data_IF_174496445658
#
_entry.id   IF_174496445658
#
_cell.length_a   1.000
_cell.length_b   1.000
_cell.length_c   1.000
_cell.angle_alpha   90.00
_cell.angle_beta   90.00
_cell.angle_gamma   90.00
#
_symmetry.space_group_name_H-M   'P 1'
#
loop_
_entity.id
_entity.type
_entity.pdbx_description
1 polymer ?
#
# COMPACT_ATOMS: atom_id res chain seq x y z
N UNK A 1 68.34 9.44 -1.39
CA UNK A 1 67.49 8.70 -0.31
C UNK A 1 65.73 8.54 -0.41
N UNK A 2 65.42 7.30 -0.89
CA UNK A 2 64.66 6.65 -0.79
C UNK A 2 63.19 7.39 -1.40
N UNK A 3 61.99 7.22 -2.05
CA UNK A 3 61.73 5.90 -2.41
C UNK A 3 60.87 6.24 -3.62
N UNK A 4 60.55 6.25 -5.12
CA UNK A 4 60.16 5.45 -6.16
C UNK A 4 58.51 5.45 -6.13
N UNK A 5 57.29 5.69 -7.21
CA UNK A 5 57.74 5.46 -8.72
C UNK A 5 56.90 6.32 -9.27
N UNK A 6 57.14 6.47 -10.60
CA UNK A 6 56.00 6.65 -11.97
C UNK A 6 54.43 7.92 -11.97
N UNK A 7 54.52 8.68 -12.67
CA UNK A 7 54.23 8.87 -14.17
C UNK A 7 52.97 8.69 -14.62
N UNK A 8 52.14 9.58 -14.16
CA UNK A 8 51.79 10.71 -15.50
C UNK A 8 50.83 9.66 -16.77
N UNK A 9 49.81 9.78 -16.99
CA UNK A 9 49.12 11.33 -17.90
C UNK A 9 49.19 10.74 -19.13
N UNK A 10 47.93 10.75 -19.48
CA UNK A 10 47.41 10.96 -21.02
C UNK A 10 47.02 9.59 -21.67
N UNK A 11 45.48 9.55 -21.96
CA UNK A 11 44.55 9.96 -23.12
C UNK A 11 45.55 9.80 -24.46
N UNK A 12 45.22 8.83 -25.38
CA UNK A 12 44.56 8.89 -27.13
C UNK A 12 44.52 7.26 -27.15
N UNK A 13 43.54 7.37 -28.16
CA UNK A 13 43.09 6.27 -28.66
C UNK A 13 43.85 4.96 -29.13
N UNK A 14 43.59 3.40 -28.84
CA UNK A 14 43.50 2.49 -29.69
C UNK A 14 42.15 2.20 -29.92
N UNK A 15 41.64 2.01 -31.22
CA UNK A 15 42.57 1.05 -32.52
C UNK A 15 43.11 -0.14 -32.45
N UNK A 16 41.82 -0.78 -32.72
CA UNK A 16 41.79 -2.99 -33.22
C UNK A 16 42.77 -3.21 -32.14
N UNK A 17 41.68 -4.34 -32.12
CA UNK A 17 42.29 -6.01 -32.41
C UNK A 17 41.02 -6.82 -31.79
N UNK A 18 40.25 -7.50 -31.69
CA UNK A 18 39.78 -8.39 -31.03
C UNK A 18 39.83 -9.62 -32.33
N UNK A 19 40.22 -10.75 -32.04
CA UNK A 19 40.61 -11.96 -32.79
C UNK A 19 39.22 -12.44 -33.18
N UNK A 20 39.28 -12.74 -34.56
CA UNK A 20 37.97 -13.89 -35.05
C UNK A 20 38.74 -15.24 -34.43
N UNK A 21 38.23 -15.76 -33.60
CA UNK A 21 38.61 -16.84 -33.17
C UNK A 21 36.84 -17.94 -32.89
N UNK A 22 36.15 -18.23 -33.71
CA UNK A 22 35.11 -19.10 -32.84
C UNK A 22 34.37 -19.83 -34.14
N UNK A 23 34.72 -19.49 -35.56
CA UNK A 23 33.83 -20.02 -36.91
C UNK A 23 34.26 -21.18 -37.80
N UNK A 24 35.44 -21.82 -37.16
CA UNK A 24 35.76 -23.03 -38.11
C UNK A 24 35.49 -24.70 -37.66
N UNK A 25 35.38 -24.47 -36.41
CA UNK A 25 34.94 -26.17 -36.28
C UNK A 25 34.09 -26.81 -35.56
N UNK A 26 32.78 -26.33 -36.51
CA UNK A 26 31.28 -26.53 -36.64
C UNK A 26 31.09 -26.99 -38.43
N UNK A 27 32.04 -27.07 -39.22
CA UNK A 27 31.92 -26.85 -40.75
C UNK A 27 32.72 -27.91 -41.13
N UNK A 28 33.19 -28.69 -40.19
CA UNK A 28 34.35 -29.84 -40.87
C UNK A 28 33.68 -31.53 -40.66
N UNK A 29 32.56 -31.87 -40.15
CA UNK A 29 32.08 -33.13 -39.90
C UNK A 29 31.06 -33.90 -40.40
N UNK A 30 30.50 -32.84 -41.63
CA UNK A 30 29.50 -33.03 -42.90
C UNK A 30 30.15 -33.88 -44.14
N UNK A 31 30.88 -34.16 -44.38
CA UNK A 31 31.72 -34.58 -45.45
C UNK A 31 32.79 -36.28 -45.55
N UNK A 32 31.59 -37.01 -45.51
CA UNK A 32 31.73 -38.30 -45.11
C UNK A 32 30.64 -39.15 -45.42
N UNK A 33 29.64 -38.83 -46.44
CA UNK A 33 28.45 -40.66 -46.67
C UNK A 33 28.03 -39.77 -48.20
N UNK A 34 28.94 -40.97 -49.34
CA UNK A 34 28.88 -40.69 -50.66
C UNK A 34 27.44 -41.37 -51.29
N UNK A 35 26.59 -41.09 -51.99
CA UNK A 35 25.93 -41.80 -52.99
C UNK A 35 24.90 -42.93 -52.33
N UNK A 36 23.63 -42.31 -52.46
CA UNK A 36 22.56 -43.32 -53.56
C UNK A 36 21.41 -42.42 -53.86
N UNK A 37 21.12 -42.25 -55.29
CA UNK A 37 20.35 -41.32 -56.46
C UNK A 37 18.94 -41.65 -56.48
N UNK A 38 18.26 -40.96 -55.36
CA UNK A 38 16.74 -41.24 -56.29
C UNK A 38 16.44 -39.90 -56.74
N UNK A 39 16.03 -39.81 -57.68
CA UNK A 39 15.17 -38.66 -58.30
C UNK A 39 13.59 -38.55 -57.71
N UNK A 40 13.52 -37.99 -56.62
CA UNK A 40 12.34 -37.32 -56.43
C UNK A 40 11.69 -36.08 -56.83
N UNK A 41 10.81 -35.69 -57.82
CA UNK A 41 10.53 -34.71 -58.41
C UNK A 41 10.40 -33.01 -57.04
N UNK A 42 10.98 -32.70 -57.32
CA UNK A 42 10.87 -31.43 -56.33
C UNK A 42 9.46 -30.52 -56.12
N UNK A 43 8.60 -30.88 -57.10
CA UNK A 43 7.03 -30.80 -57.73
C UNK A 43 6.08 -30.81 -56.69
N UNK A 44 6.17 -32.08 -55.86
CA UNK A 44 5.56 -32.50 -55.34
C UNK A 44 5.72 -32.24 -53.39
N UNK A 45 6.49 -31.54 -52.80
CA UNK A 45 6.78 -31.16 -51.97
C UNK A 45 5.93 -29.53 -51.34
N UNK A 46 5.75 -29.01 -52.82
CA UNK A 46 4.98 -27.57 -52.40
C UNK A 46 3.45 -28.02 -52.90
N UNK A 47 3.05 -29.07 -53.04
CA UNK A 47 1.14 -29.39 -53.37
C UNK A 47 0.84 -29.51 -52.01
N UNK A 48 1.42 -30.25 -50.97
CA UNK A 48 0.84 -30.73 -49.76
C UNK A 48 0.54 -29.31 -49.13
N UNK A 49 0.88 -27.99 -49.28
CA UNK A 49 0.67 -26.68 -48.60
C UNK A 49 -0.74 -26.21 -49.41
N UNK A 50 -1.14 -27.43 -50.02
CA UNK A 50 -2.64 -25.87 -51.13
C UNK A 50 -3.61 -26.89 -50.73
N UNK A 51 -3.31 -27.99 -50.07
CA UNK A 51 -4.93 -29.12 -49.57
C UNK A 51 -5.58 -28.54 -48.62
N UNK A 52 -6.87 -27.56 -49.15
CA UNK A 52 -7.65 -26.91 -48.21
C UNK A 52 -8.43 -28.22 -47.62
N UNK A 53 -8.14 -29.28 -47.95
CA UNK A 53 -8.75 -30.68 -47.44
C UNK A 53 -8.37 -31.01 -45.99
N UNK A 54 -6.75 -30.97 -45.84
CA UNK A 54 -6.01 -31.39 -44.69
C UNK A 54 -5.60 -30.29 -43.78
N UNK A 55 -6.85 -28.87 -44.09
CA UNK A 55 -7.24 -27.93 -43.12
C UNK A 55 -8.46 -28.56 -42.12
N UNK A 56 -9.00 -29.21 -43.01
CA UNK A 56 -10.07 -29.95 -41.78
C UNK A 56 -10.32 -30.80 -40.83
N UNK A 57 -9.20 -31.70 -40.88
CA UNK A 57 -8.97 -32.15 -39.78
C UNK A 57 -8.74 -31.82 -39.17
N UNK A 58 -9.97 -32.15 -37.47
CA UNK A 58 -9.91 -31.31 -36.53
C UNK A 58 -9.14 -31.34 -35.86
N UNK A 59 -8.17 -30.66 -35.53
CA UNK A 59 -6.52 -31.01 -34.53
C UNK A 59 -7.03 -31.94 -33.49
N UNK A 60 -6.98 -32.78 -33.35
CA UNK A 60 -7.19 -33.59 -31.64
C UNK A 60 -6.18 -32.82 -31.03
N UNK A 61 -7.14 -32.05 -30.05
CA UNK A 61 -6.44 -31.58 -28.94
C UNK A 61 -5.97 -32.12 -28.25
N UNK A 62 -5.10 -31.89 -27.26
CA UNK A 62 -4.62 -33.22 -25.86
C UNK A 62 -5.13 -33.04 -25.06
N UNK A 63 -5.02 -34.57 -24.87
CA UNK A 63 -5.99 -34.51 -23.20
C UNK A 63 -6.32 -33.44 -22.31
N UNK A 64 -4.82 -32.96 -21.94
CA UNK A 64 -4.51 -32.30 -21.12
C UNK A 64 -5.42 -30.73 -20.91
N UNK A 65 -5.20 -30.19 -22.60
CA UNK A 65 -5.25 -28.69 -23.00
C UNK A 65 -7.12 -29.04 -23.11
N UNK A 66 -7.79 -30.32 -23.19
CA UNK A 66 -9.07 -30.75 -23.00
C UNK A 66 -9.71 -30.53 -21.61
N UNK A 67 -8.95 -31.24 -21.04
CA UNK A 67 -8.93 -31.42 -19.24
C UNK A 67 -8.91 -29.62 -18.82
N UNK A 68 -8.24 -29.00 -19.14
CA UNK A 68 -7.51 -27.13 -18.62
C UNK A 68 -9.13 -26.89 -19.41
N UNK A 69 -9.27 -26.87 -20.10
CA UNK A 69 -10.70 -26.47 -20.79
C UNK A 69 -11.53 -26.21 -20.03
N UNK A 70 -12.32 -27.80 -19.77
CA UNK A 70 -13.09 -28.07 -19.01
C UNK A 70 -13.15 -27.51 -17.84
N UNK A 71 -11.81 -27.86 -16.81
CA UNK A 71 -12.15 -27.01 -15.72
C UNK A 71 -12.37 -25.72 -15.96
N UNK A 72 -11.56 -24.92 -16.36
CA UNK A 72 -12.02 -23.55 -17.01
C UNK A 72 -13.55 -22.97 -16.61
N UNK A 73 -14.64 -23.74 -18.05
CA UNK A 73 -15.56 -23.69 -17.99
C UNK A 73 -16.37 -24.22 -16.52
N UNK A 74 -16.15 -25.13 -16.27
CA UNK A 74 -16.84 -25.77 -14.98
C UNK A 74 -16.42 -24.65 -13.59
N UNK A 75 -15.42 -23.61 -13.49
CA UNK A 75 -15.38 -22.74 -13.03
C UNK A 75 -16.20 -21.62 -13.04
N UNK A 76 -16.21 -21.37 -14.41
CA UNK A 76 -16.67 -20.04 -14.82
C UNK A 76 -18.69 -20.32 -14.78
N UNK A 77 -18.99 -21.70 -14.71
CA UNK A 77 -20.22 -21.94 -14.41
C UNK A 77 -20.32 -21.88 -12.83
N UNK A 78 -19.41 -22.62 -12.13
CA UNK A 78 -19.66 -22.42 -10.71
C UNK A 78 -19.53 -20.42 -10.05
N UNK A 79 -18.76 -19.91 -10.86
CA UNK A 79 -18.55 -18.38 -10.14
C UNK A 79 -20.10 -18.14 -10.86
N UNK A 80 -20.87 -18.27 -11.81
CA UNK A 80 -22.56 -17.89 -12.16
C UNK A 80 -23.71 -18.37 -11.15
N UNK A 81 -23.08 -19.41 -10.69
CA UNK A 81 -24.16 -20.43 -9.85
C UNK A 81 -23.94 -19.85 -8.54
N UNK A 82 -22.89 -19.06 -8.17
CA UNK A 82 -22.45 -18.46 -6.55
C UNK A 82 -23.08 -17.35 -6.47
N UNK A 83 -22.88 -16.96 -7.94
CA UNK A 83 -23.57 -14.84 -8.22
C UNK A 83 -24.95 -15.29 -8.18
N UNK A 84 -25.85 -16.12 -8.27
CA UNK A 84 -26.92 -16.48 -8.76
C UNK A 84 -27.65 -16.75 -7.17
N UNK A 85 -26.67 -17.87 -6.59
CA UNK A 85 -27.02 -17.79 -5.00
C UNK A 85 -27.09 -16.62 -4.03
N UNK A 86 -26.08 -16.09 -4.40
CA UNK A 86 -25.81 -14.38 -3.42
C UNK A 86 -26.89 -13.53 -3.48
N UNK A 87 -27.49 -13.62 -5.04
CA UNK A 87 -28.32 -12.68 -5.17
C UNK A 87 -29.65 -12.83 -4.69
N UNK A 88 -29.98 -14.27 -4.90
CA UNK A 88 -31.47 -14.91 -3.94
C UNK A 88 -31.43 -14.70 -2.93
N UNK A 89 -29.99 -14.91 -2.42
CA UNK A 89 -29.65 -15.00 -0.49
C UNK A 89 -30.15 -13.69 -0.44
N UNK A 90 -29.56 -12.56 -0.76
CA UNK A 90 -29.19 -10.84 -0.54
C UNK A 90 -31.14 -10.60 -0.70
N UNK A 91 -32.17 -11.21 -1.69
CA UNK A 91 -33.11 -10.94 -1.69
C UNK A 91 -33.89 -11.55 -0.61
N UNK A 92 -33.87 -12.50 0.11
CA UNK A 92 -34.39 -13.89 1.15
C UNK A 92 -33.64 -12.59 2.31
N UNK A 93 -32.87 -12.37 2.34
CA UNK A 93 -31.97 -11.27 3.65
C UNK A 93 -32.70 -10.20 4.05
N UNK A 94 -32.76 -9.62 3.01
CA UNK A 94 -34.26 -8.18 3.04
C UNK A 94 -35.34 -8.31 3.21
N UNK A 95 -36.02 -9.32 3.10
CA UNK A 95 -37.14 -10.23 3.39
C UNK A 95 -37.43 -10.25 4.59
N UNK A 96 -36.14 -10.84 5.21
CA UNK A 96 -36.02 -11.39 6.70
C UNK A 96 -35.66 -10.25 7.61
N UNK A 97 -35.61 -9.07 7.54
CA UNK A 97 -35.31 -7.92 8.20
C UNK A 97 -36.48 -6.82 7.83
N UNK A 98 -37.47 -6.96 6.77
CA UNK A 98 -37.90 -5.86 6.38
C UNK A 98 -37.98 -5.03 5.85
N UNK A 99 -36.64 -5.26 5.30
CA UNK A 99 -36.19 -3.85 4.51
C UNK A 99 -36.44 -4.16 2.51
N UNK A 100 -36.28 -3.48 1.93
CA UNK A 100 -36.62 -3.09 0.59
C UNK A 100 -35.08 -3.64 -0.50
N UNK A 101 -35.63 -5.11 -0.97
CA UNK A 101 -34.21 -6.14 -1.60
C UNK A 101 -33.24 -4.99 -3.22
N UNK A 102 -34.18 -4.31 -3.38
CA UNK A 102 -32.79 -2.99 -4.24
C UNK A 102 -32.01 -2.08 -3.67
N UNK A 103 -32.65 -1.41 -2.31
CA UNK A 103 -32.39 -0.80 -1.88
C UNK A 103 -30.98 -0.86 -1.09
N UNK A 104 -31.19 -2.35 -0.64
CA UNK A 104 -29.97 -3.09 0.16
C UNK A 104 -28.89 -3.37 0.03
N UNK A 105 -27.98 -2.24 0.69
CA UNK A 105 -26.56 -2.15 0.39
C UNK A 105 -26.00 -3.63 1.38
N UNK A 106 -24.59 -3.92 1.13
CA UNK A 106 -23.76 -4.58 1.31
C UNK A 106 -23.54 -4.31 2.71
N UNK A 107 -23.24 -2.76 3.20
CA UNK A 107 -23.35 -3.14 4.76
C UNK A 107 -24.70 -3.23 5.19
N UNK A 108 -25.55 -3.46 4.59
CA UNK A 108 -26.72 -3.56 5.42
C UNK A 108 -26.96 -5.17 5.57
N UNK A 109 -26.24 -5.87 4.56
CA UNK A 109 -26.28 -7.30 4.78
C UNK A 109 -25.06 -7.51 5.77
N UNK A 110 -24.09 -7.11 5.59
CA UNK A 110 -23.14 -7.21 7.00
C UNK A 110 -23.48 -7.02 8.33
N UNK A 111 -24.36 -6.05 8.79
CA UNK A 111 -25.42 -5.83 9.88
C UNK A 111 -26.33 -6.90 10.09
N UNK A 112 -27.17 -7.23 9.01
CA UNK A 112 -27.86 -8.56 9.12
C UNK A 112 -27.18 -9.70 9.29
N UNK A 113 -26.45 -10.07 9.25
CA UNK A 113 -25.15 -10.91 9.53
C UNK A 113 -24.78 -11.16 10.88
N UNK A 114 -24.37 -9.82 11.00
CA UNK A 114 -23.52 -9.94 12.49
C UNK A 114 -25.46 -10.07 13.34
N UNK A 115 -26.30 -9.63 13.14
CA UNK A 115 -27.57 -9.54 14.05
C UNK A 115 -28.06 -11.18 14.43
N UNK A 116 -28.07 -11.61 13.06
CA UNK A 116 -28.69 -12.88 12.93
C UNK A 116 -27.57 -14.00 13.03
N UNK A 117 -26.62 -13.76 13.00
CA UNK A 117 -25.42 -14.98 13.40
C UNK A 117 -24.12 -14.24 14.23
N UNK A 118 -24.39 -13.91 15.54
CA UNK A 118 -23.61 -13.53 16.44
C UNK A 118 -21.91 -14.08 16.77
N UNK A 119 -21.20 -13.72 16.13
CA UNK A 119 -19.92 -14.37 16.46
C UNK A 119 -18.94 -13.47 17.45
N UNK A 120 -18.73 -13.97 18.28
CA UNK A 120 -17.81 -13.76 19.61
C UNK A 120 -15.90 -13.99 18.87
N UNK A 121 -15.91 -14.67 18.01
CA UNK A 121 -14.57 -14.70 17.34
C UNK A 121 -13.54 -12.87 17.18
N UNK A 122 -12.80 -13.61 17.25
CA UNK A 122 -11.80 -11.87 17.95
C UNK A 122 -11.47 -11.82 16.12
N UNK A 123 -11.41 -12.80 15.41
CA UNK A 123 -10.47 -12.70 14.12
C UNK A 123 -11.80 -12.37 13.07
N UNK A 124 -11.38 -11.07 12.60
CA UNK A 124 -12.97 -10.96 11.70
C UNK A 124 -13.25 -11.86 10.37
N UNK A 125 -11.91 -12.39 9.77
CA UNK A 125 -12.39 -13.66 8.68
C UNK A 125 -12.36 -14.53 8.72
N UNK A 126 -12.63 -15.04 10.54
CA UNK A 126 -13.39 -16.21 10.42
C UNK A 126 -14.78 -16.10 10.51
N UNK A 127 -15.10 -14.85 11.00
CA UNK A 127 -16.83 -14.86 11.20
C UNK A 127 -17.53 -15.04 9.94
N UNK A 128 -19.29 -15.52 10.66
CA UNK A 128 -19.79 -15.55 9.25
C UNK A 128 -19.96 -14.39 8.23
N UNK A 129 -19.53 -14.40 7.03
CA UNK A 129 -19.68 -13.13 6.42
C UNK A 129 -20.77 -13.70 4.83
N UNK A 130 -21.35 -13.04 4.19
CA UNK A 130 -22.11 -13.03 2.55
C UNK A 130 -21.37 -11.67 2.06
N UNK A 131 -21.00 -12.31 1.34
CA UNK A 131 -19.82 -11.29 0.40
C UNK A 131 -20.27 -11.70 -1.59
N UNK A 132 -20.23 -10.70 -2.45
CA UNK A 132 -19.90 -10.88 -3.65
C UNK A 132 -18.87 -12.35 -4.17
N UNK A 133 -19.14 -13.23 -5.24
CA UNK A 133 -18.26 -14.34 -4.96
C UNK A 133 -16.86 -13.70 -5.30
N UNK A 134 -16.81 -12.58 -5.87
CA UNK A 134 -15.44 -11.96 -6.89
C UNK A 134 -14.91 -11.18 -5.60
N UNK A 135 -15.15 -11.59 -4.25
CA UNK A 135 -14.15 -10.69 -3.59
C UNK A 135 -13.74 -12.10 -2.54
N UNK A 136 -14.66 -12.87 -2.89
CA UNK A 136 -14.56 -14.30 -1.48
C UNK A 136 -13.49 -15.37 -2.26
N UNK A 137 -13.63 -15.87 -3.50
CA UNK A 137 -12.84 -16.76 -4.51
C UNK A 137 -11.86 -15.72 -4.77
N UNK A 138 -10.72 -16.51 -4.71
CA UNK A 138 -9.38 -15.81 -5.52
C UNK A 138 -9.41 -15.88 -6.88
N UNK A 139 -9.61 -14.45 -7.53
CA UNK A 139 -9.30 -14.52 -9.09
C UNK A 139 -8.27 -15.16 -9.76
N UNK A 140 -9.08 -16.05 -10.94
CA UNK A 140 -8.28 -16.93 -11.61
C UNK A 140 -8.22 -16.50 -13.22
N UNK A 141 -7.21 -16.83 -13.84
CA UNK A 141 -7.22 -16.69 -15.33
C UNK A 141 -8.27 -17.42 -16.30
N UNK A 142 -8.80 -16.97 -16.84
CA UNK A 142 -9.66 -17.35 -18.32
C UNK A 142 -8.84 -18.03 -19.02
N UNK A 143 -9.26 -19.09 -19.60
CA UNK A 143 -8.76 -19.84 -20.78
C UNK A 143 -7.87 -18.96 -21.58
N UNK A 144 -6.71 -19.16 -21.17
CA UNK A 144 -6.02 -18.91 -22.47
C UNK A 144 -5.64 -19.44 -23.97
N UNK A 145 -6.28 -20.30 -23.80
CA UNK A 145 -6.77 -20.50 -25.55
C UNK A 145 -7.69 -21.05 -26.34
N UNK A 146 -7.92 -20.80 -27.28
CA UNK A 146 -8.94 -21.72 -27.87
C UNK A 146 -9.61 -23.59 -27.86
N UNK A 147 -10.99 -23.76 -28.44
CA UNK A 147 -11.04 -25.38 -28.70
C UNK A 147 -10.16 -25.75 -29.51
N UNK A 148 -8.93 -25.09 -30.85
CA UNK A 148 -8.48 -25.79 -31.68
C UNK A 148 -6.95 -25.48 -30.86
N UNK A 149 -6.73 -25.04 -29.58
CA UNK A 149 -5.19 -24.96 -29.31
C UNK A 149 -4.67 -23.93 -29.25
N UNK A 150 -5.13 -22.83 -29.92
CA UNK A 150 -4.69 -22.02 -30.30
C UNK A 150 -4.84 -20.62 -29.25
N UNK A 151 -3.40 -20.41 -28.71
CA UNK A 151 -3.46 -19.34 -27.39
C UNK A 151 -3.99 -17.26 -27.73
N UNK A 152 -4.88 -16.96 -27.28
CA UNK A 152 -5.08 -15.74 -27.31
C UNK A 152 -4.52 -14.60 -26.80
N UNK A 153 -3.62 -14.69 -26.65
CA UNK A 153 -2.56 -14.02 -26.09
C UNK A 153 -1.19 -14.30 -26.72
N UNK A 154 -0.24 -13.29 -27.71
CA UNK A 154 0.78 -13.41 -28.49
C UNK A 154 2.17 -14.06 -27.41
N UNK A 155 2.46 -13.53 -26.19
CA UNK A 155 3.57 -13.85 -25.64
C UNK A 155 3.08 -15.32 -24.44
N UNK A 156 2.09 -15.67 -24.61
CA UNK A 156 1.60 -17.29 -24.15
C UNK A 156 2.83 -17.73 -23.54
N UNK A 157 3.49 -17.94 -24.58
CA UNK A 157 4.76 -19.60 -24.76
C UNK A 157 6.22 -19.01 -23.55
N UNK A 158 5.86 -17.86 -23.05
CA UNK A 158 6.73 -17.12 -21.95
C UNK A 158 6.42 -17.39 -20.37
N UNK A 159 5.08 -18.32 -20.45
CA UNK A 159 4.80 -18.90 -19.14
C UNK A 159 3.54 -17.81 -18.68
N UNK A 160 4.28 -16.32 -18.53
CA UNK A 160 3.43 -15.18 -17.62
C UNK A 160 3.21 -14.33 -18.77
N UNK A 161 1.89 -13.97 -19.45
CA UNK A 161 1.83 -13.45 -20.46
C UNK A 161 1.21 -12.44 -19.54
N UNK A 162 0.84 -11.85 -19.03
CA UNK A 162 0.29 -11.15 -18.14
C UNK A 162 1.62 -9.62 -17.95
N UNK A 163 2.26 -10.72 -17.06
CA UNK A 163 3.72 -9.66 -16.49
C UNK A 163 4.40 -8.94 -17.66
N UNK A 164 4.86 -9.76 -18.47
CA UNK A 164 5.71 -9.86 -19.93
C UNK A 164 5.12 -8.71 -20.50
N UNK A 165 3.77 -8.90 -21.14
CA UNK A 165 2.78 -7.79 -21.88
C UNK A 165 3.09 -6.46 -21.22
N UNK A 166 2.74 -6.68 -19.70
CA UNK A 166 3.15 -5.32 -18.97
C UNK A 166 4.61 -4.25 -18.61
N UNK A 167 5.38 -5.31 -19.19
CA UNK A 167 7.19 -4.69 -19.39
C UNK A 167 6.69 -4.61 -20.94
N UNK A 168 6.63 -4.93 -21.60
CA UNK A 168 6.18 -4.96 -23.24
C UNK A 168 5.41 -3.55 -23.64
N UNK A 169 4.41 -3.16 -22.96
CA UNK A 169 4.05 -2.01 -22.95
C UNK A 169 4.48 -0.68 -22.38
N UNK A 170 4.98 -0.88 -21.35
CA UNK A 170 6.11 -0.12 -20.99
C UNK A 170 7.13 0.19 -21.52
N UNK A 171 7.80 -0.37 -22.44
CA UNK A 171 9.05 -0.06 -23.31
C UNK A 171 8.44 0.12 -24.58
N UNK A 172 7.41 -0.06 -24.99
CA UNK A 172 6.89 0.71 -25.99
C UNK A 172 6.27 1.96 -25.75
N UNK A 173 6.17 2.54 -24.40
CA UNK A 173 5.66 3.66 -24.28
C UNK A 173 7.15 4.28 -24.03
N UNK A 174 7.88 4.06 -23.47
CA UNK A 174 9.63 4.79 -23.49
C UNK A 174 9.84 4.66 -24.69
N UNK A 175 9.83 3.78 -25.74
CA UNK A 175 10.19 4.05 -27.80
C UNK A 175 9.41 5.70 -27.74
N UNK A 176 7.81 5.37 -27.77
CA UNK A 176 7.05 6.40 -27.83
C UNK A 176 7.34 8.23 -27.54
N UNK A 177 8.05 7.55 -26.10
CA UNK A 177 8.94 9.26 -25.90
C UNK A 177 9.51 9.36 -26.34
N UNK A 178 10.65 8.52 -27.04
CA UNK A 178 12.36 9.04 -27.49
C UNK A 178 12.00 9.54 -29.06
N UNK A 179 10.62 8.52 -29.79
CA UNK A 179 10.31 9.27 -31.21
C UNK A 179 9.60 10.47 -31.29
N UNK A 180 8.92 10.71 -29.94
CA UNK A 180 8.52 11.74 -29.75
C UNK A 180 9.52 13.23 -29.54
N UNK A 181 10.73 12.72 -28.78
CA UNK A 181 11.72 13.83 -28.38
C UNK A 181 12.58 14.00 -29.62
N UNK A 182 12.75 12.76 -30.15
CA UNK A 182 13.72 13.51 -31.72
C UNK A 182 12.67 14.20 -32.23
N UNK A 183 11.70 14.67 -32.59
CA UNK A 183 11.04 15.07 -33.28
C UNK A 183 10.48 16.57 -32.65
N UNK A 184 10.40 16.60 -31.77
CA UNK A 184 10.92 17.80 -30.71
C UNK A 184 12.35 18.96 -30.65
N UNK A 185 13.11 18.06 -30.55
CA UNK A 185 14.76 18.47 -31.26
C UNK A 185 14.94 19.07 -32.24
N UNK A 186 14.46 18.39 -33.43
CA UNK A 186 14.30 18.71 -34.54
C UNK A 186 13.82 19.75 -35.12
N UNK A 187 12.90 20.13 -34.21
CA UNK A 187 11.68 21.43 -33.86
C UNK A 187 12.31 22.19 -33.08
N UNK A 188 13.64 22.17 -32.31
CA UNK A 188 14.22 23.18 -31.76
C UNK A 188 13.43 23.60 -30.28
N UNK A 189 12.44 23.13 -29.96
CA UNK A 189 11.23 23.34 -28.86
C UNK A 189 12.28 22.51 -27.59
N UNK A 190 12.12 23.71 -26.86
CA UNK A 190 12.53 23.19 -25.27
C UNK A 190 11.42 22.58 -24.39
N UNK A 191 11.65 21.90 -23.51
CA UNK A 191 10.43 20.79 -23.04
C UNK A 191 9.97 21.79 -21.67
N UNK A 192 8.94 22.27 -21.44
CA UNK A 192 8.30 22.76 -20.73
C UNK A 192 8.48 22.27 -19.03
N UNK A 193 8.66 23.32 -18.25
CA UNK A 193 9.62 22.20 -16.89
C UNK A 193 8.28 22.74 -16.53
N UNK A 194 6.94 22.76 -16.31
CA UNK A 194 5.59 22.60 -15.48
C UNK A 194 4.92 21.29 -16.31
N UNK A 195 5.50 20.53 -17.34
CA UNK A 195 4.42 19.39 -17.78
C UNK A 195 5.29 18.10 -17.20
N UNK A 196 6.23 18.46 -16.25
CA UNK A 196 6.44 17.01 -15.39
C UNK A 196 5.57 16.56 -14.17
N UNK A 197 5.59 15.51 -14.02
CA UNK A 197 4.82 14.27 -13.52
C UNK A 197 4.53 14.90 -12.28
N UNK A 198 3.81 15.24 -11.53
CA UNK A 198 3.83 14.90 -9.65
C UNK A 198 3.66 13.73 -9.47
N UNK A 199 4.45 12.84 -8.72
CA UNK A 199 3.96 11.58 -8.19
C UNK A 199 4.24 11.17 -6.73
N UNK A 200 4.78 12.38 -6.23
CA UNK A 200 4.51 12.49 -4.71
C UNK A 200 2.95 11.63 -3.51
N UNK A 201 1.70 11.55 -4.38
CA UNK A 201 1.25 11.79 -4.04
C UNK A 201 0.44 10.06 -4.10
N UNK A 202 1.19 9.39 -5.13
CA UNK A 202 0.64 8.39 -5.08
C UNK A 202 2.35 7.25 -5.30
N UNK A 203 2.11 5.84 -5.07
CA UNK A 203 3.07 4.85 -4.86
C UNK A 203 2.86 3.57 -5.95
N UNK A 204 3.43 2.88 -6.28
CA UNK A 204 3.64 2.09 -7.17
C UNK A 204 2.69 0.99 -6.65
N UNK A 205 2.14 0.33 -6.80
CA UNK A 205 1.58 -1.42 -6.41
C UNK A 205 2.85 -2.38 -5.59
N UNK A 206 2.32 -2.60 -4.47
CA UNK A 206 3.35 -3.60 -3.84
C UNK A 206 3.32 -5.17 -4.96
N UNK A 207 3.98 -5.92 -4.52
CA UNK A 207 4.65 -7.34 -5.23
C UNK A 207 3.16 -8.11 -5.08
N UNK A 208 2.64 -7.91 -3.78
CA UNK A 208 1.82 -8.93 -3.74
C UNK A 208 0.23 -8.41 -4.49
N UNK A 209 -0.10 -6.82 -4.14
CA UNK A 209 -1.05 -6.26 -4.92
C UNK A 209 -1.07 -6.19 -6.80
N UNK A 210 0.57 -6.46 -7.18
CA UNK A 210 1.02 -6.99 -8.62
C UNK A 210 0.83 -7.87 -9.22
N UNK A 211 0.62 -9.03 -8.06
CA UNK A 211 0.31 -10.10 -8.74
C UNK A 211 -0.82 -10.22 -8.70
N UNK A 212 -1.77 -9.99 -7.23
CA UNK A 212 -3.12 -9.87 -7.31
C UNK A 212 -3.50 -9.34 -8.62
N UNK A 213 -3.50 -8.61 -9.28
CA UNK A 213 -3.54 -7.24 -10.39
C UNK A 213 -3.57 -8.03 -11.45
N UNK A 214 -2.50 -9.10 -11.72
CA UNK A 214 -2.05 -9.41 -13.16
C UNK A 214 -2.21 -11.19 -13.03
N UNK A 215 -2.93 -11.53 -11.61
CA UNK A 215 -3.53 -13.23 -11.75
C UNK A 215 -2.15 -13.92 -12.00
N UNK A 216 -0.91 -13.73 -11.74
CA UNK A 216 0.12 -14.09 -11.65
C UNK A 216 1.29 -13.87 -10.76
N UNK A 217 2.57 -15.38 -10.63
CA UNK A 217 3.02 -15.12 -9.88
C UNK A 217 4.65 -14.37 -9.70
N UNK A 218 4.71 -13.85 -9.39
CA UNK A 218 6.15 -13.17 -9.94
C UNK A 218 7.35 -12.99 -8.38
N UNK A 219 8.64 -13.61 -9.34
CA UNK A 219 9.81 -13.30 -8.01
C UNK A 219 10.07 -11.94 -7.69
N UNK A 220 10.74 -12.04 -7.08
CA UNK A 220 11.41 -10.46 -6.43
C UNK A 220 12.52 -10.08 -7.12
N UNK A 221 13.21 -10.25 -7.89
CA UNK A 221 13.98 -9.97 -8.76
C UNK A 221 13.23 -9.50 -10.10
N UNK A 222 12.44 -10.15 -10.87
CA UNK A 222 11.39 -9.33 -11.68
C UNK A 222 10.85 -8.18 -11.26
N UNK A 223 10.00 -8.31 -9.92
CA UNK A 223 9.30 -6.99 -9.39
C UNK A 223 10.39 -5.76 -9.13
N UNK A 224 11.84 -5.83 -9.01
CA UNK A 224 12.72 -5.09 -9.24
C UNK A 224 13.33 -4.54 -10.78
N UNK A 225 13.24 -5.59 -11.30
CA UNK A 225 13.33 -5.06 -12.78
C UNK A 225 12.06 -4.30 -13.55
N UNK A 226 10.96 -4.68 -13.04
CA UNK A 226 9.56 -4.17 -12.95
C UNK A 226 9.73 -2.25 -12.59
N UNK A 227 9.74 -2.58 -11.51
CA UNK A 227 10.40 -1.13 -10.52
C UNK A 227 11.38 -0.59 -11.60
N UNK A 228 13.04 -0.79 -11.80
CA UNK A 228 13.48 0.10 -12.60
C UNK A 228 13.03 0.78 -14.08
N UNK A 229 11.98 -0.44 -14.66
CA UNK A 229 11.86 0.16 -15.98
C UNK A 229 10.29 1.28 -15.78
N UNK A 230 10.43 1.41 -14.85
CA UNK A 230 9.17 2.17 -14.24
C UNK A 230 9.35 3.47 -14.04
N UNK A 231 10.69 3.99 -13.17
CA UNK A 231 10.81 4.71 -12.40
C UNK A 231 11.83 5.14 -14.05
N UNK A 232 12.46 4.09 -14.92
CA UNK A 232 12.87 4.92 -15.96
C UNK A 232 12.48 5.27 -16.75
N UNK A 233 10.81 5.02 -17.25
CA UNK A 233 9.86 5.84 -17.79
C UNK A 233 9.46 7.46 -17.13
N UNK A 234 9.22 7.24 -15.92
CA UNK A 234 9.17 8.52 -14.79
C UNK A 234 10.26 9.61 -15.18
N UNK A 235 11.38 9.08 -15.24
CA UNK A 235 12.85 9.81 -15.60
C UNK A 235 12.47 10.37 -17.06
N UNK A 236 12.16 10.41 -17.87
CA UNK A 236 11.93 10.89 -19.13
C UNK A 236 11.38 12.04 -18.96
N UNK A 237 11.83 13.12 -20.11
CA UNK A 237 11.14 14.51 -20.24
C UNK A 237 9.97 14.98 -20.10
N UNK A 238 9.51 13.44 -21.16
CA UNK A 238 7.77 13.87 -21.83
C UNK A 238 7.00 12.68 -21.09
N UNK A 239 7.80 12.33 -20.28
CA UNK A 239 6.35 11.35 -19.33
C UNK A 239 5.14 11.57 -19.27
N UNK A 240 4.74 12.94 -19.18
CA UNK A 240 3.40 13.21 -19.44
C UNK A 240 2.38 12.33 -20.08
N UNK A 241 3.11 12.10 -21.27
CA UNK A 241 2.01 11.47 -22.27
C UNK A 241 1.73 9.93 -22.13
N UNK A 242 2.54 9.22 -21.38
CA UNK A 242 1.98 7.82 -20.55
C UNK A 242 1.83 8.05 -19.13
N UNK A 243 0.88 9.30 -18.87
CA UNK A 243 0.57 9.47 -17.54
C UNK A 243 -0.83 8.56 -16.94
N UNK A 244 -1.54 8.13 -18.17
CA UNK A 244 -2.69 7.06 -18.17
C UNK A 244 -2.29 5.53 -17.79
N UNK A 245 -0.80 5.40 -18.40
CA UNK A 245 -0.53 4.17 -18.03
C UNK A 245 -0.10 4.06 -16.75
N UNK A 246 0.79 5.17 -16.42
CA UNK A 246 1.59 5.28 -15.13
C UNK A 246 0.75 5.12 -13.82
N UNK A 247 -0.60 5.45 -14.40
CA UNK A 247 -1.34 5.35 -13.01
C UNK A 247 -2.35 4.43 -13.29
N UNK A 248 -2.84 3.43 -13.69
CA UNK A 248 -2.98 2.09 -13.72
C UNK A 248 -2.24 1.26 -12.66
N UNK A 249 -1.01 1.62 -12.70
CA UNK A 249 -0.14 1.00 -12.36
C UNK A 249 0.37 1.51 -10.87
N UNK A 250 -0.32 2.51 -10.31
CA UNK A 250 -0.04 3.03 -8.77
C UNK A 250 -1.26 3.16 -8.20
N UNK A 251 -1.43 3.52 -6.90
CA UNK A 251 -1.95 3.60 -5.79
C UNK A 251 -1.55 5.11 -5.22
N UNK A 252 -3.22 6.00 -4.75
CA UNK A 252 -2.89 6.71 -3.89
C UNK A 252 -2.57 6.71 -2.74
N UNK A 253 -1.80 7.70 -2.60
CA UNK A 253 -0.97 7.39 -0.57
C UNK A 253 -2.03 8.18 -0.12
N UNK A 254 -3.31 7.30 0.89
CA UNK A 254 -3.66 8.48 1.81
C UNK A 254 -3.11 8.80 2.35
N UNK A 255 -2.55 9.99 2.41
CA UNK A 255 -2.08 10.84 3.09
C UNK A 255 -2.83 10.99 4.45
N UNK A 256 -3.20 10.57 5.38
CA UNK A 256 -3.30 10.89 6.82
C UNK A 256 -2.86 12.09 7.38
N UNK A 257 -2.74 13.62 6.74
CA UNK A 257 -2.40 14.16 7.66
C UNK A 257 -3.79 14.33 8.62
N UNK A 258 -3.71 14.00 9.89
CA UNK A 258 -4.63 14.36 10.99
C UNK A 258 -4.18 16.01 11.12
N UNK A 259 -4.91 16.37 10.59
CA UNK A 259 -5.58 17.46 10.93
C UNK A 259 -6.21 17.71 12.00
N UNK A 260 -5.30 18.04 13.44
CA UNK A 260 -6.45 18.06 14.81
C UNK A 260 -7.16 19.16 14.16
N UNK A 261 -8.56 18.45 14.15
CA UNK A 261 -9.61 19.87 13.96
C UNK A 261 -9.57 20.05 15.86
N UNK A 262 -9.81 21.89 15.41
CA UNK A 262 -9.87 23.10 16.51
C UNK A 262 -11.25 22.94 16.97
N UNK A 263 -11.37 22.55 18.52
CA UNK A 263 -12.64 22.34 18.91
C UNK A 263 -12.80 24.16 18.79
N UNK A 264 -14.33 24.32 18.69
CA UNK A 264 -14.92 25.51 18.60
C UNK A 264 -14.99 25.94 20.21
N UNK A 265 -14.44 27.02 20.38
CA UNK A 265 -14.86 27.50 22.08
C UNK A 265 -16.44 27.36 22.18
N UNK A 266 -16.92 27.04 23.65
CA UNK A 266 -17.65 27.41 23.99
C UNK A 266 -18.17 28.55 24.96
N UNK A 267 -19.33 28.68 25.02
CA UNK A 267 -19.82 30.17 25.98
C UNK A 267 -20.00 29.67 27.62
N UNK A 268 -19.47 30.09 28.55
CA UNK A 268 -19.95 29.91 30.12
C UNK A 268 -21.47 31.05 30.12
N UNK A 269 -21.96 30.81 31.22
CA UNK A 269 -23.05 32.07 31.26
C UNK A 269 -22.58 33.35 31.63
N UNK A 270 -21.81 33.09 31.97
CA UNK A 270 -20.63 34.89 32.57
C UNK A 270 -19.84 35.21 31.25
N UNK A 271 -20.67 34.44 29.82
CA UNK A 271 -20.06 34.94 28.55
C UNK A 271 -18.66 34.48 28.33
N UNK A 272 -17.66 33.94 29.30
CA UNK A 272 -16.28 33.26 28.90
C UNK A 272 -16.48 32.12 28.25
N UNK A 273 -15.47 32.38 27.07
CA UNK A 273 -14.85 31.29 26.43
C UNK A 273 -14.45 29.71 27.07
N UNK A 274 -15.14 28.79 27.14
CA UNK A 274 -14.22 27.49 27.72
C UNK A 274 -14.53 26.15 26.52
N UNK A 275 -12.91 25.70 26.77
CA UNK A 275 -13.14 24.19 26.33
C UNK A 275 -13.07 23.58 27.54
N UNK A 276 -13.67 21.95 27.78
CA UNK A 276 -13.63 20.85 28.36
C UNK A 276 -12.95 19.83 27.43
N UNK A 277 -12.11 19.39 27.87
CA UNK A 277 -11.15 18.32 27.01
C UNK A 277 -11.55 17.43 28.32
N UNK A 278 -12.50 16.03 27.73
CA UNK A 278 -12.77 15.11 27.89
C UNK A 278 -11.76 13.71 27.95
N UNK A 279 -11.79 12.61 28.81
CA UNK A 279 -11.14 11.70 28.70
C UNK A 279 -9.18 11.64 28.99
N UNK A 280 -8.83 12.66 29.25
CA UNK A 280 -7.32 12.98 29.73
C UNK A 280 -6.88 12.26 30.47
N UNK A 281 -6.11 11.14 29.88
CA UNK A 281 -5.53 9.99 30.22
C UNK A 281 -4.08 9.40 30.51
N UNK A 282 -3.57 9.18 31.65
CA UNK A 282 -2.21 9.06 31.82
C UNK A 282 -1.81 7.48 32.88
N UNK A 283 -1.55 6.45 32.03
CA UNK A 283 -1.28 5.34 33.22
C UNK A 283 -2.72 4.72 33.51
N UNK A 284 -2.81 4.86 34.50
CA UNK A 284 -4.44 5.01 35.28
C UNK A 284 -5.26 6.17 35.62
N UNK A 285 -4.53 6.95 35.49
CA UNK A 285 -5.19 8.56 35.64
C UNK A 285 -6.08 9.15 34.60
N UNK A 286 -7.27 9.10 35.23
CA UNK A 286 -8.13 10.02 34.23
C UNK A 286 -9.01 11.08 34.81
N UNK A 287 -9.67 11.76 33.49
CA UNK A 287 -10.03 13.02 34.30
C UNK A 287 -10.04 13.93 32.81
N UNK A 288 -10.59 14.98 33.56
CA UNK A 288 -11.25 16.28 32.61
C UNK A 288 -10.86 17.30 32.96
N UNK A 289 -10.35 17.77 32.09
CA UNK A 289 -9.56 19.74 31.72
C UNK A 289 -10.57 20.98 31.18
N UNK A 290 -11.10 21.31 32.09
CA UNK A 290 -11.82 23.11 31.52
C UNK A 290 -10.60 24.21 31.69
N UNK A 291 -10.47 24.29 30.38
CA UNK A 291 -9.71 26.22 30.29
C UNK A 291 -10.55 27.11 29.79
N UNK A 292 -10.60 28.02 30.56
CA UNK A 292 -11.50 29.38 30.18
C UNK A 292 -10.71 30.34 29.88
N UNK A 293 -11.16 31.26 29.20
CA UNK A 293 -10.20 32.52 28.22
C UNK A 293 -11.43 33.48 28.38
N UNK A 294 -10.93 35.10 28.66
CA UNK A 294 -10.24 35.31 29.49
C UNK A 294 -10.30 34.96 31.02
N UNK A 295 -8.53 34.37 32.04
CA UNK A 295 -8.50 33.72 32.96
C UNK A 295 -7.82 34.88 33.93
N UNK A 296 -7.12 34.86 35.26
CA UNK A 296 -6.56 35.12 35.90
C UNK A 296 -5.08 34.60 36.28
N UNK A 297 -5.01 33.06 35.53
CA UNK A 297 -4.00 32.12 36.03
C UNK A 297 -4.02 31.16 36.43
N UNK A 298 -5.37 31.22 37.36
CA UNK A 298 -6.17 30.28 38.57
C UNK A 298 -5.97 28.65 38.02
N UNK A 299 -5.33 27.87 38.43
CA UNK A 299 -5.56 26.59 38.56
C UNK A 299 -5.96 25.57 39.73
N UNK A 300 -6.84 24.84 39.87
CA UNK A 300 -7.75 24.38 40.27
C UNK A 300 -7.70 23.25 40.01
N UNK A 301 -7.96 22.23 40.88
CA UNK A 301 -7.47 20.91 40.68
C UNK A 301 -8.75 19.99 41.88
N UNK A 302 -9.44 19.63 41.50
CA UNK A 302 -10.36 18.71 42.50
C UNK A 302 -10.93 19.55 44.03
N UNK A 303 -11.22 21.08 42.82
CA UNK A 303 -11.58 22.20 44.26
C UNK A 303 -10.57 22.68 44.97
N UNK A 304 -9.20 22.05 44.95
CA UNK A 304 -7.89 22.45 45.61
C UNK A 304 -6.92 23.36 44.67
N UNK A 305 -6.41 24.03 44.84
CA UNK A 305 -5.16 25.05 44.10
C UNK A 305 -4.23 24.00 43.51
N UNK A 306 -3.28 24.47 43.02
CA UNK A 306 -1.63 24.05 42.52
C UNK A 306 -0.81 22.50 43.36
N UNK A 307 -1.19 23.52 44.91
CA UNK A 307 -0.80 22.73 45.93
C UNK A 307 -1.18 21.75 45.82
N UNK A 308 -2.17 20.83 45.68
CA UNK A 308 -2.28 19.74 45.45
C UNK A 308 -1.53 18.73 45.11
N UNK A 309 -0.52 18.78 44.32
CA UNK A 309 0.41 18.07 44.10
C UNK A 309 1.35 18.89 45.15
N UNK A 310 1.80 17.57 46.25
CA UNK A 310 3.29 18.16 47.01
C UNK A 310 4.19 18.29 46.21
N UNK A 311 4.51 17.80 45.04
CA UNK A 311 6.05 17.61 44.33
C UNK A 311 5.91 18.42 43.52
N UNK A 312 7.07 19.83 43.54
CA UNK A 312 7.45 20.33 42.42
C UNK A 312 7.29 19.47 41.00
N UNK A 313 7.90 18.18 40.67
CA UNK A 313 7.90 17.79 39.42
C UNK A 313 6.59 17.80 38.82
N UNK A 314 5.92 17.43 39.82
CA UNK A 314 4.32 17.26 38.94
C UNK A 314 3.31 18.37 38.76
N UNK A 315 4.18 19.71 39.71
CA UNK A 315 3.65 21.17 39.41
C UNK A 315 4.33 21.66 38.20
N UNK A 316 5.44 21.74 37.93
CA UNK A 316 6.19 21.88 36.57
C UNK A 316 5.63 20.90 35.51
N UNK A 317 5.29 19.80 35.56
CA UNK A 317 4.24 19.40 34.62
C UNK A 317 3.04 19.81 33.75
N UNK A 318 2.24 20.47 34.84
CA UNK A 318 0.92 21.33 34.47
C UNK A 318 1.19 21.94 34.21
N UNK A 319 2.36 23.36 34.60
CA UNK A 319 2.48 24.72 34.14
C UNK A 319 3.01 24.81 32.99
N UNK A 320 4.11 23.93 32.63
CA UNK A 320 4.57 23.62 31.20
C UNK A 320 3.83 24.01 30.05
N UNK A 321 2.63 23.58 29.67
CA UNK A 321 2.11 23.97 28.57
C UNK A 321 1.71 25.53 28.62
N UNK A 322 1.28 25.81 29.91
CA UNK A 322 0.94 27.48 29.98
C UNK A 322 2.54 28.23 29.20
N UNK A 323 3.45 28.20 30.17
CA UNK A 323 5.04 28.66 29.86
C UNK A 323 4.88 29.07 28.36
N UNK A 324 5.09 27.49 27.74
CA UNK A 324 4.98 27.35 26.53
C UNK A 324 4.58 27.54 25.32
N UNK A 325 3.35 28.62 25.77
CA UNK A 325 1.94 28.88 24.90
C UNK A 325 1.88 30.42 25.39
N UNK A 326 2.72 31.30 26.79
CA UNK A 326 2.51 32.31 27.17
C UNK A 326 1.14 32.67 27.61
N UNK A 327 0.64 31.96 28.13
CA UNK A 327 -0.66 31.97 28.33
C UNK A 327 -0.86 32.01 29.97
N UNK A 328 -0.12 31.42 31.11
CA UNK A 328 -0.19 31.36 32.36
C UNK A 328 -1.15 32.34 33.02
N UNK A 329 -1.25 33.73 32.71
CA UNK A 329 -1.67 34.58 33.21
C UNK A 329 -3.10 34.95 32.50
N UNK A 330 -3.52 34.39 31.74
CA UNK A 330 -4.33 34.19 30.69
C UNK A 330 -5.76 33.84 30.30
N UNK A 331 -5.15 32.37 31.17
CA UNK A 331 -6.51 31.40 31.48
C UNK A 331 -6.99 30.79 32.64
N UNK A 332 -7.87 30.63 33.07
CA UNK A 332 -8.10 29.54 34.24
C UNK A 332 -8.46 28.62 33.73
N UNK A 333 -7.85 27.15 34.52
CA UNK A 333 -7.79 26.03 34.16
C UNK A 333 -8.37 25.13 35.24
N UNK A 334 -9.34 24.19 35.36
CA UNK A 334 -10.17 23.67 36.48
C UNK A 334 -9.87 22.20 35.68
N UNK A 335 -9.45 21.30 36.61
CA UNK A 335 -9.20 19.58 36.40
C UNK A 335 -9.98 19.21 37.17
N UNK A 336 -10.71 17.81 36.89
CA UNK A 336 -11.53 17.14 37.92
C UNK A 336 -10.71 15.67 37.49
N UNK A 337 -9.74 15.25 38.38
CA UNK A 337 -9.15 14.08 38.13
C UNK A 337 -9.14 12.77 39.27
N UNK A 338 -8.71 11.78 38.54
CA UNK A 338 -9.04 10.45 39.52
C UNK A 338 -8.11 9.68 38.75
N UNK A 339 -8.36 8.46 40.03
CA UNK A 339 -7.18 7.38 39.78
C UNK A 339 -5.76 7.86 39.71
N UNK A 340 -4.91 6.46 39.58
CA UNK A 340 -3.22 6.70 39.31
C UNK A 340 -2.92 7.11 40.79
N UNK A 341 -1.59 7.82 40.20
CA UNK A 341 -1.00 8.56 41.50
C UNK A 341 -0.19 9.78 41.22
N UNK A 342 0.46 10.53 41.56
CA UNK A 342 0.70 12.30 41.14
C UNK A 342 1.03 12.71 40.03
N UNK A 343 2.30 11.92 39.49
CA UNK A 343 2.75 12.13 38.21
C UNK A 343 2.06 11.77 37.59
N UNK A 344 1.29 10.42 37.49
CA UNK A 344 0.30 9.74 36.27
C UNK A 344 -0.82 11.17 36.16
N UNK A 345 -1.62 11.97 37.23
CA UNK A 345 -2.37 12.55 37.35
C UNK A 345 -2.08 14.24 36.50
N UNK A 346 -0.92 14.52 36.99
CA UNK A 346 -0.23 15.81 36.23
C UNK A 346 0.19 15.30 35.35
N UNK A 347 0.34 14.27 34.87
CA UNK A 347 0.75 13.78 33.29
C UNK A 347 -0.66 14.03 32.30
N UNK A 348 -1.47 13.75 32.73
CA UNK A 348 -2.79 13.42 31.99
C UNK A 348 -3.66 15.13 32.35
N UNK A 349 -3.00 15.97 33.16
CA UNK A 349 -3.48 17.16 33.38
C UNK A 349 -3.05 17.91 32.42
N UNK A 350 -1.39 17.84 32.39
CA UNK A 350 -0.84 18.29 31.52
C UNK A 350 -1.04 18.14 29.93
N UNK A 351 -1.47 16.92 29.31
CA UNK A 351 -1.96 16.95 28.21
C UNK A 351 -3.45 17.56 27.68
N UNK A 352 -4.02 17.47 29.10
CA UNK A 352 -5.66 17.90 28.81
C UNK A 352 -5.47 19.48 28.38
N UNK A 353 -4.58 20.35 29.59
CA UNK A 353 -4.52 21.74 29.61
C UNK A 353 -3.41 21.79 27.85
N UNK A 354 -2.83 20.88 27.45
CA UNK A 354 -2.17 21.05 25.88
C UNK A 354 -3.50 20.98 24.89
N UNK A 355 -4.32 20.46 25.17
CA UNK A 355 -5.62 19.85 24.15
C UNK A 355 -6.45 20.84 23.86
N UNK A 356 -6.64 21.83 25.49
CA UNK A 356 -7.85 22.39 25.09
C UNK A 356 -6.86 24.24 24.21
N UNK A 357 -6.04 24.29 25.00
CA UNK A 357 -5.35 25.59 23.94
C UNK A 357 -5.45 25.95 22.55
N UNK A 358 -5.33 24.61 22.28
CA UNK A 358 -5.27 24.88 20.86
C UNK A 358 -6.06 25.71 19.99
N UNK A 359 -6.94 25.83 20.90
CA UNK A 359 -8.26 26.99 20.21
C UNK A 359 -7.65 28.20 20.11
N UNK A 360 -7.38 28.80 21.53
CA UNK A 360 -6.50 29.86 21.72
C UNK A 360 -5.76 30.71 21.41
N UNK A 361 -4.68 29.53 20.92
CA UNK A 361 -3.66 29.83 19.83
C UNK A 361 -3.88 29.56 18.25
N UNK A 362 -2.51 30.32 17.64
CA UNK A 362 -2.37 30.39 16.31
C UNK A 362 -1.67 28.93 15.87
N UNK A 363 -2.23 28.48 14.65
CA UNK A 363 -1.79 27.53 13.81
C UNK A 363 -0.49 27.14 14.53
N UNK A 364 0.39 28.01 14.18
CA UNK A 364 1.83 27.81 13.81
C UNK A 364 2.44 27.13 15.57
N UNK A 365 1.58 27.70 16.35
CA UNK A 365 2.04 27.49 17.85
C UNK A 365 1.70 25.93 17.98
N UNK A 366 0.28 25.70 17.29
CA UNK A 366 -0.46 24.20 17.23
C UNK A 366 0.98 23.15 16.93
N UNK A 367 1.52 23.45 15.70
CA UNK A 367 2.45 22.30 14.98
C UNK A 367 3.31 22.64 16.01
N UNK A 368 4.10 23.49 17.07
CA UNK A 368 5.11 23.74 17.63
C UNK A 368 5.02 23.16 19.01
N UNK A 369 3.58 22.95 19.96
CA UNK A 369 3.32 22.07 20.89
C UNK A 369 3.42 20.79 20.22
N UNK A 370 3.22 20.13 19.08
CA UNK A 370 3.12 18.81 18.52
C UNK A 370 4.34 18.71 18.69
N UNK A 371 5.14 19.25 17.77
CA UNK A 371 6.97 18.87 17.90
C UNK A 371 7.48 18.95 19.57
N UNK A 372 6.80 19.41 20.20
CA UNK A 372 7.18 19.56 21.96
C UNK A 372 6.66 18.13 22.41
N UNK A 373 5.91 17.28 21.70
CA UNK A 373 5.02 16.32 22.42
C UNK A 373 4.16 16.57 23.71
N UNK A 374 3.22 18.08 23.75
CA UNK A 374 2.77 18.46 24.47
C UNK A 374 1.15 17.55 23.77
N UNK A 375 1.14 17.69 22.49
CA UNK A 375 -0.41 16.91 21.83
C UNK A 375 -0.33 15.71 21.92
N UNK A 376 0.85 14.60 21.74
CA UNK A 376 0.87 13.55 21.68
C UNK A 376 0.41 12.59 23.40
N UNK A 377 -0.30 11.72 23.05
CA UNK A 377 -0.70 10.99 24.56
C UNK A 377 0.54 10.08 25.05
N UNK A 378 0.81 9.84 26.04
CA UNK A 378 1.87 8.63 26.32
C UNK A 378 1.20 7.60 26.26
N UNK A 379 1.66 6.47 25.43
CA UNK A 379 1.39 5.06 25.50
C UNK A 379 1.73 4.35 26.56
N UNK A 380 2.69 4.49 27.14
CA UNK A 380 3.49 3.52 28.24
C UNK A 380 2.87 3.68 29.33
N UNK A 381 2.45 1.98 29.80
CA UNK A 381 1.61 1.84 30.56
C UNK A 381 2.54 0.10 31.28
N UNK A 382 2.08 0.00 32.35
CA UNK A 382 3.18 -1.28 33.01
C UNK A 382 2.36 -2.91 32.27
N UNK A 383 3.50 -3.04 31.59
CA UNK A 383 3.36 -4.20 31.12
C UNK A 383 3.07 -5.27 32.46
N UNK A 384 2.11 -6.38 31.81
CA UNK A 384 2.29 -7.92 32.85
C UNK A 384 3.18 -8.75 32.71
N UNK A 385 3.13 -9.11 34.06
CA UNK A 385 3.66 -10.31 34.55
C UNK A 385 3.38 -11.63 33.82
N UNK A 386 4.96 -11.73 33.39
CA UNK A 386 4.99 -13.61 32.45
C UNK A 386 4.50 -14.59 33.55
N UNK A 387 4.09 -15.54 33.16
CA UNK A 387 4.02 -16.82 34.06
C UNK A 387 5.65 -17.49 34.06
N UNK A 388 5.85 -17.79 35.31
CA UNK A 388 7.22 -18.60 34.72
C UNK A 388 8.60 -17.71 35.20
N UNK A 389 8.18 -16.08 35.39
CA UNK A 389 9.07 -15.17 35.92
C UNK A 389 8.63 -14.17 36.87
N UNK A 390 9.64 -13.83 37.81
CA UNK A 390 9.78 -12.90 38.61
C UNK A 390 9.20 -11.89 38.92
N UNK A 391 9.13 -10.94 37.35
CA UNK A 391 8.36 -9.47 36.63
C UNK A 391 8.29 -9.59 35.59
N UNK A 392 7.97 -8.82 34.99
CA UNK A 392 7.44 -8.27 33.27
C UNK A 392 8.69 -8.67 32.61
N UNK A 393 9.58 -8.18 32.78
CA UNK A 393 11.06 -8.78 32.02
C UNK A 393 12.05 -9.49 33.07
N UNK A 394 12.05 -9.06 34.42
CA UNK A 394 13.53 -9.70 35.30
C UNK A 394 13.22 -11.08 34.93
N UNK A 395 14.10 -12.07 34.52
CA UNK A 395 14.31 -13.74 34.60
C UNK A 395 14.47 -14.05 35.95
N UNK A 396 14.20 -15.25 36.28
CA UNK A 396 14.71 -16.05 37.49
C UNK A 396 16.57 -15.76 37.22
N UNK A 397 17.06 -16.32 38.16
CA UNK A 397 18.51 -16.24 38.16
C UNK A 397 18.74 -17.75 37.43
N UNK A 398 19.13 -17.55 36.42
CA UNK A 398 19.63 -18.77 35.73
C UNK A 398 21.12 -19.47 36.33
N UNK A 399 20.90 -20.69 36.18
CA UNK A 399 22.01 -21.59 36.92
C UNK A 399 22.76 -22.51 36.28
N UNK A 400 23.95 -21.98 35.49
CA UNK A 400 24.55 -22.89 34.81
C UNK A 400 24.74 -24.37 35.61
N UNK A 401 24.55 -25.75 35.23
CA UNK A 401 25.55 -26.73 35.69
C UNK A 401 26.73 -27.20 34.87
#
# INVERSE_FOLDING_TARGET
MSRILQLSLRHINSVTKYPNQATNELLKNCARANSNKTRTNSDDLFQEFTDWETLNKKKTVSKAMKAYLERAREHDDFMKKQEFEFTVGKRHLANMMGEDPETFTQKDVDRAIEYLFPSGIYDPAARPLMKPPEEVFPARKAAEFDEAGRPHHFLFYTGRPNFFKLLYDASEHIQNIYKFEDKVIRKKAIPDPNAKLELTSSVWYSKEELEQHLVENITELEYENFKLVMERLVSLPYSYRSKEFIEKVRKPIASQKFALEIPKPSYDEEGREYITTYECLRKKARGDVTIRSPGSGKITINGKDITYFADTQSREQVTFPLLFTGMEDRVDVECNIEGGGPSGQAGAIRWGIAWGLRSFVDKSMIDSMQVAGLLTRDPRKRERKKPGQPGARKKPTWKRR
#
